data_IF_688153961411
#
_entry.id   IF_688153961411
#
_cell.length_a   1.000
_cell.length_b   1.000
_cell.length_c   1.000
_cell.angle_alpha   90.00
_cell.angle_beta   90.00
_cell.angle_gamma   90.00
#
_symmetry.space_group_name_H-M   'P 1'
#
loop_
_entity.id
_entity.type
_entity.pdbx_description
1 polymer ?
2 non-polymer ?
3 non-polymer ?
4 non-polymer ?
5 non-polymer ?
6 water ?
#
# COMPACT_ATOMS: atom_id res chain seq x y z
N UNK A 7 24.43 -9.35 -6.84
CA UNK A 7 23.59 -8.27 -7.37
C UNK A 7 22.15 -8.39 -6.88
N UNK A 8 21.50 -7.26 -6.63
CA UNK A 8 20.10 -7.27 -6.17
C UNK A 8 19.15 -7.46 -7.35
N UNK A 9 18.42 -8.58 -7.35
CA UNK A 9 17.40 -8.79 -8.36
C UNK A 9 16.24 -7.83 -8.14
N UNK A 10 15.36 -7.77 -9.14
CA UNK A 10 14.18 -6.93 -9.02
C UNK A 10 13.16 -7.49 -8.04
N UNK A 11 13.23 -8.79 -7.73
CA UNK A 11 12.45 -9.30 -6.61
C UNK A 11 13.03 -8.82 -5.29
N UNK A 12 14.35 -8.62 -5.23
CA UNK A 12 14.99 -8.18 -4.00
C UNK A 12 14.81 -6.68 -3.79
N UNK A 13 14.83 -5.89 -4.87
CA UNK A 13 14.62 -4.46 -4.74
C UNK A 13 13.20 -4.14 -4.29
N UNK A 14 12.22 -4.88 -4.82
CA UNK A 14 10.83 -4.65 -4.43
C UNK A 14 10.62 -4.91 -2.94
N UNK A 15 11.22 -5.97 -2.41
CA UNK A 15 11.13 -6.23 -0.98
C UNK A 15 11.83 -5.13 -0.19
N UNK A 16 12.97 -4.66 -0.69
CA UNK A 16 13.70 -3.59 0.00
C UNK A 16 12.96 -2.27 -0.10
N UNK A 17 12.43 -1.94 -1.28
CA UNK A 17 11.74 -0.66 -1.46
C UNK A 17 10.48 -0.58 -0.61
N UNK A 18 9.81 -1.71 -0.36
CA UNK A 18 8.62 -1.70 0.48
C UNK A 18 8.99 -1.34 1.91
N UNK A 19 10.05 -1.95 2.44
CA UNK A 19 10.52 -1.62 3.78
C UNK A 19 11.12 -0.23 3.81
N UNK A 20 11.85 0.15 2.75
CA UNK A 20 12.42 1.49 2.69
C UNK A 20 11.34 2.56 2.67
N UNK A 21 10.22 2.29 2.00
CA UNK A 21 9.14 3.28 1.92
C UNK A 21 8.37 3.38 3.23
N UNK A 22 8.09 2.25 3.87
CA UNK A 22 7.47 2.28 5.19
C UNK A 22 8.32 3.05 6.18
N UNK A 23 9.64 2.85 6.13
CA UNK A 23 10.53 3.57 7.03
C UNK A 23 10.54 5.07 6.72
N UNK A 24 10.47 5.43 5.44
CA UNK A 24 10.50 6.84 5.06
C UNK A 24 9.38 7.63 5.73
N UNK A 25 8.27 6.97 6.06
CA UNK A 25 7.14 7.63 6.71
C UNK A 25 7.00 7.31 8.19
N UNK A 26 7.61 6.24 8.67
CA UNK A 26 7.46 5.88 10.08
C UNK A 26 8.38 6.69 10.99
N UNK A 27 9.54 7.11 10.50
CA UNK A 27 10.51 7.84 11.32
C UNK A 27 10.20 9.32 11.46
N UNK A 28 9.08 9.80 10.91
CA UNK A 28 8.86 11.24 10.90
C UNK A 28 8.47 11.77 12.27
N UNK A 29 7.64 11.05 13.01
CA UNK A 29 7.19 11.51 14.32
C UNK A 29 6.82 10.31 15.17
N UNK A 30 6.75 10.53 16.48
CA UNK A 30 6.40 9.45 17.38
C UNK A 30 7.43 8.33 17.35
N UNK A 31 6.94 7.11 17.54
CA UNK A 31 7.81 5.94 17.45
C UNK A 31 8.35 5.84 16.02
N UNK A 32 9.66 5.70 15.84
CA UNK A 32 10.22 5.72 14.47
C UNK A 32 9.91 4.49 13.64
N UNK A 33 9.41 3.40 14.24
CA UNK A 33 9.10 2.18 13.50
C UNK A 33 7.60 1.94 13.37
N UNK A 34 6.76 2.92 13.70
CA UNK A 34 5.32 2.82 13.53
C UNK A 34 4.80 4.04 12.78
N UNK A 35 3.62 3.90 12.18
CA UNK A 35 3.00 4.96 11.40
C UNK A 35 1.91 5.62 12.24
N UNK A 36 2.06 6.92 12.50
CA UNK A 36 0.95 7.66 13.07
C UNK A 36 -0.15 7.82 12.03
N UNK A 37 -1.26 8.42 12.46
CA UNK A 37 -2.32 8.75 11.52
C UNK A 37 -1.80 9.68 10.43
N UNK A 38 -1.10 10.75 10.83
CA UNK A 38 -0.54 11.69 9.87
C UNK A 38 0.47 11.02 8.95
N UNK A 39 1.28 10.11 9.49
CA UNK A 39 2.27 9.42 8.66
C UNK A 39 1.61 8.49 7.66
N UNK A 40 0.62 7.71 8.11
CA UNK A 40 -0.05 6.77 7.23
C UNK A 40 -0.83 7.49 6.13
N UNK A 41 -1.56 8.54 6.48
CA UNK A 41 -2.24 9.34 5.46
C UNK A 41 -1.23 9.99 4.51
N UNK A 42 -0.08 10.42 5.05
CA UNK A 42 0.96 10.99 4.20
C UNK A 42 1.52 9.95 3.24
N UNK A 43 1.78 8.74 3.75
CA UNK A 43 2.28 7.67 2.90
C UNK A 43 1.25 7.26 1.86
N UNK A 44 -0.01 7.09 2.28
CA UNK A 44 -1.06 6.66 1.36
C UNK A 44 -1.24 7.67 0.23
N UNK A 45 -1.33 8.95 0.59
CA UNK A 45 -1.55 9.99 -0.42
C UNK A 45 -0.35 10.18 -1.33
N UNK A 46 0.85 9.81 -0.89
CA UNK A 46 2.06 10.03 -1.68
C UNK A 46 2.60 8.76 -2.34
N UNK A 47 2.24 7.58 -1.85
CA UNK A 47 2.79 6.33 -2.36
C UNK A 47 1.75 5.36 -2.90
N UNK A 48 0.47 5.57 -2.63
CA UNK A 48 -0.60 4.71 -3.12
C UNK A 48 -1.67 5.53 -3.83
N UNK A 49 -1.23 6.56 -4.56
CA UNK A 49 -2.16 7.50 -5.18
C UNK A 49 -2.92 6.87 -6.34
N UNK A 50 -2.31 5.91 -7.04
CA UNK A 50 -3.00 5.24 -8.14
C UNK A 50 -3.69 3.96 -7.68
N UNK A 51 -3.01 3.14 -6.88
CA UNK A 51 -3.65 1.94 -6.33
C UNK A 51 -4.86 2.30 -5.50
N UNK A 52 -4.83 3.45 -4.83
CA UNK A 52 -5.91 3.90 -3.97
C UNK A 52 -6.30 5.33 -4.39
N UNK A 53 -6.76 5.45 -5.64
CA UNK A 53 -7.12 6.76 -6.17
C UNK A 53 -8.33 7.36 -5.46
N UNK A 54 -9.24 6.51 -4.99
CA UNK A 54 -10.40 6.99 -4.25
C UNK A 54 -10.07 7.29 -2.79
N UNK A 55 -8.96 6.76 -2.28
CA UNK A 55 -8.59 6.95 -0.88
C UNK A 55 -7.91 8.29 -0.65
N UNK A 56 -7.01 8.69 -1.56
CA UNK A 56 -6.22 9.90 -1.36
C UNK A 56 -7.10 11.13 -1.21
N UNK A 57 -8.13 11.25 -2.05
CA UNK A 57 -9.01 12.41 -2.00
C UNK A 57 -10.13 12.25 -0.99
N UNK A 58 -10.47 11.03 -0.61
CA UNK A 58 -11.56 10.76 0.34
C UNK A 58 -10.92 10.40 1.68
N UNK A 59 -10.74 11.41 2.54
CA UNK A 59 -10.21 11.17 3.88
C UNK A 59 -11.09 10.23 4.68
N UNK A 60 -12.38 10.15 4.34
CA UNK A 60 -13.28 9.26 5.06
C UNK A 60 -12.88 7.80 4.90
N UNK A 61 -12.15 7.46 3.83
CA UNK A 61 -11.74 6.08 3.62
C UNK A 61 -10.48 5.76 4.41
N UNK A 62 -9.51 6.68 4.43
CA UNK A 62 -8.28 6.46 5.18
C UNK A 62 -8.57 6.26 6.66
N UNK A 63 -9.65 6.87 7.16
CA UNK A 63 -10.04 6.67 8.55
C UNK A 63 -10.52 5.25 8.79
N UNK A 64 -11.32 4.71 7.86
CA UNK A 64 -11.75 3.32 7.98
C UNK A 64 -10.55 2.37 7.92
N UNK A 65 -9.63 2.61 6.98
CA UNK A 65 -8.49 1.72 6.80
C UNK A 65 -7.59 1.75 8.03
N UNK A 66 -7.36 2.95 8.58
CA UNK A 66 -6.49 3.09 9.74
C UNK A 66 -7.02 2.31 10.93
N UNK A 67 -8.33 2.35 11.15
CA UNK A 67 -8.92 1.67 12.29
C UNK A 67 -9.03 0.16 12.07
N UNK A 68 -9.06 -0.29 10.82
CA UNK A 68 -9.04 -1.73 10.56
C UNK A 68 -7.62 -2.28 10.66
N UNK A 69 -6.63 -1.53 10.20
CA UNK A 69 -5.25 -1.99 10.29
C UNK A 69 -4.75 -1.96 11.73
N UNK A 70 -5.17 -0.95 12.51
CA UNK A 70 -4.75 -0.83 13.90
C UNK A 70 -5.52 -1.83 14.75
N UNK A 71 -5.03 -3.07 14.76
CA UNK A 71 -5.74 -4.16 15.43
C UNK A 71 -5.57 -4.12 16.95
N UNK A 72 -4.44 -3.63 17.45
CA UNK A 72 -4.24 -3.56 18.89
C UNK A 72 -4.71 -2.23 19.49
N UNK A 73 -5.25 -1.33 18.67
CA UNK A 73 -5.87 -0.09 19.13
C UNK A 73 -4.91 0.78 19.96
N UNK A 74 -3.76 1.10 19.36
CA UNK A 74 -2.83 2.06 19.95
C UNK A 74 -2.61 3.27 19.04
N UNK A 75 -3.48 3.46 18.05
CA UNK A 75 -3.51 4.65 17.21
C UNK A 75 -2.26 4.80 16.34
N UNK A 76 -1.53 3.71 16.13
CA UNK A 76 -0.40 3.70 15.21
C UNK A 76 -0.29 2.32 14.58
N UNK A 77 0.30 2.27 13.39
CA UNK A 77 0.41 1.04 12.63
C UNK A 77 1.84 0.51 12.73
N UNK A 78 1.99 -0.67 13.33
CA UNK A 78 3.27 -1.34 13.31
C UNK A 78 3.56 -1.88 11.91
N UNK A 79 4.80 -2.32 11.70
CA UNK A 79 5.17 -2.89 10.41
C UNK A 79 4.33 -4.11 10.08
N UNK A 80 3.96 -4.88 11.10
CA UNK A 80 3.11 -6.05 10.88
C UNK A 80 1.69 -5.64 10.51
N UNK A 81 1.16 -4.61 11.16
CA UNK A 81 -0.20 -4.17 10.88
C UNK A 81 -0.31 -3.50 9.51
N UNK A 82 0.74 -2.80 9.09
CA UNK A 82 0.73 -2.13 7.79
C UNK A 82 0.92 -3.10 6.63
N UNK A 83 1.59 -4.23 6.85
CA UNK A 83 1.75 -5.19 5.76
C UNK A 83 0.43 -5.87 5.40
N UNK A 84 -0.52 -5.93 6.34
CA UNK A 84 -1.84 -6.46 6.02
C UNK A 84 -2.48 -5.70 4.88
N UNK A 85 -2.24 -4.39 4.80
CA UNK A 85 -2.70 -3.62 3.65
C UNK A 85 -1.89 -3.96 2.41
N UNK A 86 -0.56 -4.05 2.55
CA UNK A 86 0.28 -4.36 1.41
C UNK A 86 -0.06 -5.73 0.83
N UNK A 87 -0.47 -6.67 1.68
CA UNK A 87 -0.92 -7.97 1.19
C UNK A 87 -2.20 -7.83 0.38
N UNK A 88 -3.19 -7.12 0.91
CA UNK A 88 -4.45 -6.94 0.20
C UNK A 88 -4.26 -6.22 -1.13
N UNK A 89 -3.31 -5.29 -1.20
CA UNK A 89 -3.04 -4.59 -2.45
C UNK A 89 -2.43 -5.53 -3.49
N UNK A 90 -1.47 -6.36 -3.07
CA UNK A 90 -0.84 -7.29 -3.99
C UNK A 90 -1.86 -8.27 -4.55
N UNK A 91 -2.69 -8.84 -3.68
CA UNK A 91 -3.72 -9.77 -4.15
C UNK A 91 -4.75 -9.07 -5.03
N UNK A 92 -5.11 -7.83 -4.69
CA UNK A 92 -6.08 -7.09 -5.51
C UNK A 92 -5.46 -6.68 -6.84
N UNK A 93 -4.18 -6.29 -6.83
CA UNK A 93 -3.50 -5.98 -8.08
C UNK A 93 -3.35 -7.22 -8.95
N UNK A 94 -3.11 -8.38 -8.34
CA UNK A 94 -2.99 -9.62 -9.11
C UNK A 94 -4.33 -9.99 -9.74
N UNK A 95 -5.43 -9.79 -9.02
CA UNK A 95 -6.74 -10.07 -9.59
C UNK A 95 -7.04 -9.14 -10.76
N UNK A 96 -6.86 -7.83 -10.54
CA UNK A 96 -7.14 -6.85 -11.59
C UNK A 96 -6.24 -7.04 -12.80
N UNK A 97 -5.01 -7.52 -12.58
CA UNK A 97 -4.09 -7.72 -13.69
C UNK A 97 -4.59 -8.81 -14.63
N UNK A 98 -5.22 -9.86 -14.08
CA UNK A 98 -5.87 -10.87 -14.91
C UNK A 98 -7.15 -10.35 -15.54
N UNK A 99 -7.85 -9.42 -14.87
CA UNK A 99 -9.07 -8.86 -15.43
C UNK A 99 -8.77 -7.94 -16.61
N UNK A 100 -7.70 -7.14 -16.50
CA UNK A 100 -7.34 -6.22 -17.57
C UNK A 100 -6.66 -6.91 -18.75
N UNK A 101 -6.33 -8.19 -18.63
CA UNK A 101 -5.66 -8.95 -19.68
C UNK A 101 -6.48 -10.19 -20.04
N UNK A 102 -7.63 -10.01 -20.70
CA UNK A 102 -8.43 -11.17 -21.10
C UNK A 102 -7.72 -11.98 -22.17
N UNK A 103 -8.02 -13.28 -22.18
CA UNK A 103 -7.42 -14.19 -23.15
C UNK A 103 -8.29 -14.29 -24.40
N UNK A 104 -7.66 -14.61 -25.52
CA UNK A 104 -8.38 -14.90 -26.75
C UNK A 104 -8.55 -13.74 -27.70
N UNK A 105 -8.11 -12.53 -27.33
CA UNK A 105 -8.24 -11.38 -28.22
C UNK A 105 -7.19 -11.37 -29.32
N UNK A 106 -6.11 -12.13 -29.17
CA UNK A 106 -5.05 -12.12 -30.15
C UNK A 106 -4.18 -10.88 -30.13
N UNK A 107 -4.05 -10.22 -28.98
CA UNK A 107 -3.21 -9.03 -28.85
C UNK A 107 -2.94 -8.77 -27.37
N UNK A 108 -1.93 -7.94 -27.10
CA UNK A 108 -1.55 -7.64 -25.73
C UNK A 108 -2.43 -6.54 -25.14
N UNK A 109 -2.40 -6.45 -23.80
CA UNK A 109 -3.01 -5.37 -23.05
C UNK A 109 -1.97 -4.79 -22.10
N UNK A 110 -2.01 -3.48 -21.90
CA UNK A 110 -1.00 -2.82 -21.09
C UNK A 110 -1.55 -1.96 -19.98
N UNK A 111 -2.66 -2.39 -19.37
CA UNK A 111 -3.23 -1.64 -18.26
C UNK A 111 -2.54 -1.94 -16.94
N UNK A 112 -2.06 -3.17 -16.75
CA UNK A 112 -1.53 -3.55 -15.46
C UNK A 112 -2.67 -3.71 -14.47
N UNK A 113 -2.59 -2.98 -13.35
CA UNK A 113 -3.62 -3.02 -12.33
C UNK A 113 -3.84 -1.61 -11.79
N UNK A 114 -5.04 -1.36 -11.29
CA UNK A 114 -5.39 -0.06 -10.74
C UNK A 114 -6.10 -0.15 -9.41
X LIG B 1 6.12 7.10 13.70
X LIG C 1 -1.35 -0.67 16.34
X LIG D 1 11.28 -1.00 10.89
X LIG E 1 -8.26 -6.99 -26.23
X LIG F 1 9.02 -4.24 14.12
X LIG G 1 -8.08 12.33 11.75
X LIG G 1 -9.14 12.86 12.59
X LIG G 1 -6.82 12.97 12.09
X LIG G 1 -7.96 10.89 11.96
X LIG G 1 -8.39 12.60 10.35
X LIG H 1 12.28 -0.69 -8.74
X LIG H 1 10.86 -0.48 -8.49
X LIG H 1 13.02 0.51 -8.36
X LIG H 1 12.75 -1.82 -7.93
X LIG H 1 12.49 -0.98 -10.15
X LIG I 1 -1.38 -12.25 -17.35
X LIG I 1 -0.77 -10.99 -17.76
X LIG I 1 -1.61 -12.21 -15.90
X LIG I 1 -0.48 -13.35 -17.65
X LIG I 1 -2.65 -12.43 -18.04
#
# INVERSE_FOLDING_TARGET
GAMANKAPSQMERSITTIIDTFHQYSRKEGHPDTLSKKEFRQMVEAQLATFMKKEKRNEALINDIMEDLDTNQDNQLSFEEAMMLMAKLIFACHEKLHENNPRGHGHSHGKGCGK
CA CA
CA CA
ZN ZN
ZN ZN
NA NA
SO4 S O1 O2 O3 O4
SO4 S O1 O2 O3 O4
SO4 S O1 O2 O3 O4
#
